data_IF_390853561436
#
_entry.id   IF_390853561436
#
_cell.length_a   1.000
_cell.length_b   1.000
_cell.length_c   1.000
_cell.angle_alpha   90.00
_cell.angle_beta   90.00
_cell.angle_gamma   90.00
#
_symmetry.space_group_name_H-M   'P 1'
#
loop_
_entity.id
_entity.type
_entity.pdbx_description
1 polymer ?
#
# COMPACT_ATOMS: atom_id res chain seq x y z
N UNK A 1 22.73 -28.02 -4.13
CA UNK A 1 22.15 -27.34 -5.10
C UNK A 1 21.10 -26.45 -4.07
N UNK A 2 21.39 -24.77 -3.86
CA UNK A 2 20.82 -23.80 -3.22
C UNK A 2 18.71 -24.12 -4.25
N UNK A 3 18.10 -24.16 -2.99
CA UNK A 3 16.91 -24.10 -3.48
C UNK A 3 16.68 -22.58 -3.81
N UNK A 4 17.03 -21.35 -4.89
CA UNK A 4 16.46 -19.94 -5.03
C UNK A 4 15.09 -20.65 -4.48
N UNK A 5 15.17 -19.80 -3.15
CA UNK A 5 13.43 -19.16 -2.60
C UNK A 5 13.08 -18.33 -3.29
N UNK A 6 12.39 -17.56 -4.85
CA UNK A 6 11.78 -17.46 -5.75
C UNK A 6 11.27 -16.39 -3.91
N UNK A 7 11.64 -15.35 -3.62
CA UNK A 7 11.14 -14.55 -2.59
C UNK A 7 10.08 -13.56 -3.54
N UNK A 8 8.67 -14.07 -3.02
CA UNK A 8 7.81 -13.35 -4.20
C UNK A 8 8.24 -11.75 -4.12
N UNK A 9 8.65 -11.10 -4.88
CA UNK A 9 8.90 -9.63 -4.94
C UNK A 9 8.52 -8.90 -4.24
N UNK A 10 9.66 -8.72 -3.33
CA UNK A 10 8.70 -7.47 -2.02
C UNK A 10 7.51 -6.59 -2.36
N UNK A 11 7.54 -5.72 -3.42
CA UNK A 11 6.53 -5.17 -3.74
C UNK A 11 5.13 -5.63 -4.13
N UNK A 12 5.25 -7.37 -4.86
CA UNK A 12 3.97 -8.15 -5.22
C UNK A 12 3.56 -8.51 -3.99
N UNK A 13 4.18 -9.03 -2.80
CA UNK A 13 3.81 -9.14 -1.52
C UNK A 13 2.96 -7.62 -0.63
N UNK A 14 3.35 -6.71 -0.88
CA UNK A 14 2.88 -5.30 -0.70
C UNK A 14 1.60 -4.83 -1.16
N UNK A 15 1.63 -5.65 -2.94
CA UNK A 15 0.17 -5.45 -3.61
C UNK A 15 -0.76 -6.40 -2.93
N UNK A 16 -0.28 -7.56 -2.57
CA UNK A 16 -1.30 -8.34 -2.40
C UNK A 16 -2.11 -8.28 -0.88
N UNK A 17 -1.11 -7.69 0.01
CA UNK A 17 -1.76 -6.92 1.80
C UNK A 17 -2.48 -5.29 1.38
N UNK A 18 -2.25 -5.07 -0.01
CA UNK A 18 -3.51 -3.95 0.22
C UNK A 18 -4.29 -4.09 -0.16
N UNK A 19 -4.71 -4.89 -1.60
CA UNK A 19 -5.42 -5.07 -2.20
C UNK A 19 -6.57 -6.08 -0.96
N UNK A 20 -6.03 -6.73 -0.44
CA UNK A 20 -6.42 -7.78 0.83
C UNK A 20 -7.44 -6.29 1.79
N UNK A 21 -6.45 -5.76 2.32
CA UNK A 21 -7.46 -4.72 3.26
C UNK A 21 -8.21 -3.69 2.47
N UNK A 22 -7.74 -3.27 1.47
CA UNK A 22 -8.59 -2.80 0.43
C UNK A 22 -10.38 -3.10 0.32
N UNK A 23 -10.18 -4.82 0.14
CA UNK A 23 -11.34 -5.24 -0.44
C UNK A 23 -12.40 -5.47 0.76
N UNK A 24 -11.31 -5.94 2.51
CA UNK A 24 -12.12 -6.07 3.29
C UNK A 24 -12.82 -4.66 3.78
N UNK A 25 -12.16 -3.95 3.85
CA UNK A 25 -12.46 -2.45 4.28
C UNK A 25 -13.71 -1.47 3.33
N UNK A 26 -14.00 -2.03 2.06
CA UNK A 26 -14.89 -1.59 1.03
C UNK A 26 -15.97 -2.10 1.59
N UNK A 27 -17.01 -1.20 1.87
CA UNK A 27 -18.96 -1.72 2.22
C UNK A 27 -19.74 -0.87 0.87
N UNK A 28 -20.23 -1.60 -0.14
CA UNK A 28 -19.58 -3.30 0.02
C UNK A 28 -18.41 -3.23 -0.44
N UNK A 29 -18.34 -4.87 0.00
CA UNK A 29 -17.00 -5.62 -0.53
C UNK A 29 -17.17 -5.38 -2.36
N UNK A 30 -15.90 -4.99 -2.90
CA UNK A 30 -15.65 -4.64 -4.35
C UNK A 30 -14.48 -5.36 -4.71
N UNK A 31 -14.60 -6.17 -5.44
CA UNK A 31 -13.04 -6.60 -6.19
C UNK A 31 -11.90 -5.53 -6.58
N UNK A 32 -11.00 -5.77 -5.58
CA UNK A 32 -9.78 -4.47 -5.68
C UNK A 32 -8.88 -5.08 -6.75
N UNK A 33 -8.19 -4.59 -7.28
CA UNK A 33 -7.13 -5.16 -8.23
C UNK A 33 -6.01 -4.00 -7.94
N UNK A 34 -5.10 -4.29 -9.17
CA UNK A 34 -3.39 -3.46 -8.89
C UNK A 34 -3.79 -2.49 -9.62
N UNK A 35 -4.90 -2.41 -10.87
CA UNK A 35 -4.92 -1.51 -11.72
C UNK A 35 -6.44 -0.30 -11.24
N UNK A 36 -7.24 -0.65 -9.86
CA UNK A 36 -8.02 0.15 -9.49
C UNK A 36 -7.45 0.98 -9.43
N UNK A 37 -7.74 2.40 -9.55
CA UNK A 37 -7.67 3.82 -9.05
C UNK A 37 -8.03 4.25 -7.76
N UNK A 38 -6.80 4.66 -7.00
CA UNK A 38 -7.33 4.96 -5.37
C UNK A 38 -8.69 6.30 -5.30
N UNK A 39 -8.71 7.21 -6.22
CA UNK A 39 -9.38 8.30 -6.49
C UNK A 39 -11.11 7.49 -6.36
N UNK A 40 -11.61 6.14 -6.98
CA UNK A 40 -12.61 5.81 -6.22
C UNK A 40 -12.55 5.21 -4.97
N UNK A 41 -12.06 4.41 -4.40
CA UNK A 41 -12.24 4.41 -3.05
C UNK A 41 -11.83 5.55 -2.18
N UNK A 42 -11.25 7.12 -2.20
CA UNK A 42 -10.83 7.86 -1.52
C UNK A 42 -12.02 8.40 -0.95
N UNK A 43 -13.27 8.34 -1.56
CA UNK A 43 -14.73 8.91 -1.10
C UNK A 43 -15.21 7.96 0.33
N UNK A 44 -14.58 6.91 0.66
CA UNK A 44 -15.35 5.90 1.89
C UNK A 44 -14.69 6.21 2.76
N UNK A 45 -15.08 6.03 4.17
CA UNK A 45 -14.32 6.04 5.10
C UNK A 45 -13.75 4.27 5.66
N UNK A 46 -14.07 3.73 4.59
CA UNK A 46 -13.18 2.53 4.24
C UNK A 46 -11.74 2.81 3.69
N UNK A 47 -11.41 3.61 3.32
CA UNK A 47 -9.59 4.14 2.70
C UNK A 47 -9.30 4.71 4.13
N UNK A 48 -9.71 5.37 4.96
CA UNK A 48 -9.48 6.05 6.35
C UNK A 48 -8.42 5.14 6.85
N UNK A 49 -9.58 4.19 7.20
CA UNK A 49 -9.05 2.82 7.69
C UNK A 49 -8.24 1.60 7.32
N UNK A 50 -8.47 1.40 5.66
CA UNK A 50 -7.31 0.58 5.07
C UNK A 50 -5.96 1.32 5.40
N UNK A 51 -5.95 2.58 5.01
CA UNK A 51 -4.78 3.35 4.99
C UNK A 51 -3.88 3.15 6.68
N UNK A 52 -4.76 2.78 7.58
CA UNK A 52 -4.36 3.04 9.07
C UNK A 52 -3.68 1.86 9.38
N UNK A 53 -4.43 0.80 8.44
CA UNK A 53 -3.98 -0.78 8.49
C UNK A 53 -2.82 -1.03 8.16
N UNK A 54 -2.90 -0.72 6.59
CA UNK A 54 -1.24 -0.68 6.03
C UNK A 54 -0.11 -0.26 6.30
N UNK A 55 -0.52 0.87 6.97
CA UNK A 55 0.92 1.69 7.71
C UNK A 55 1.08 0.90 9.06
N UNK A 56 0.04 0.34 9.57
CA UNK A 56 0.64 -0.23 10.43
C UNK A 56 1.31 -1.67 10.27
N UNK A 57 0.73 -2.44 9.44
CA UNK A 57 1.08 -3.91 8.63
C UNK A 57 2.93 -3.64 8.46
N UNK A 58 2.68 -2.06 7.42
CA UNK A 58 4.33 -2.03 7.10
C UNK A 58 5.15 -1.36 7.68
N UNK A 59 4.69 -0.94 8.77
CA UNK A 59 5.83 -0.08 9.83
C UNK A 59 5.85 1.24 9.61
N UNK A 60 5.08 1.97 8.55
CA UNK A 60 5.44 3.41 7.77
C UNK A 60 4.42 4.08 7.93
N UNK A 61 4.80 5.17 8.34
CA UNK A 61 3.82 6.76 8.51
C UNK A 61 3.89 7.58 7.65
N UNK A 62 2.99 7.93 6.31
CA UNK A 62 2.55 8.75 5.61
C UNK A 62 1.91 9.41 5.94
N UNK A 63 2.22 10.79 5.28
CA UNK A 63 1.67 12.22 5.46
C UNK A 63 0.16 12.37 5.01
N UNK A 64 -1.41 12.36 5.47
CA UNK A 64 -1.98 11.91 4.54
C UNK A 64 -2.28 13.64 3.95
N UNK A 65 -1.27 14.72 4.04
CA UNK A 65 -1.68 15.64 2.55
C UNK A 65 -0.99 14.81 1.37
N UNK A 66 0.14 14.39 1.91
CA UNK A 66 0.79 13.90 0.25
C UNK A 66 0.27 12.61 -0.36
N UNK A 67 -0.70 12.09 0.73
CA UNK A 67 -1.18 10.74 0.28
C UNK A 67 -2.51 11.28 -1.10
N UNK A 68 -3.21 12.59 -0.74
CA UNK A 68 -4.08 13.18 -1.11
C UNK A 68 -3.77 13.29 -2.30
N UNK A 69 -3.30 14.02 -2.61
CA UNK A 69 -2.23 14.07 -3.95
C UNK A 69 -1.99 13.33 -4.67
N UNK A 70 -1.26 12.61 -4.15
CA UNK A 70 -0.80 11.18 -4.40
C UNK A 70 -1.79 10.26 -5.36
N UNK A 71 -3.48 10.34 -4.96
CA UNK A 71 -4.54 9.04 -5.16
C UNK A 71 -4.86 9.57 -6.38
N UNK A 72 -4.66 11.02 -6.28
CA UNK A 72 -5.99 11.77 -7.59
C UNK A 72 -5.75 11.05 -8.65
N UNK A 73 -4.31 10.04 -8.98
CA UNK A 73 -4.07 9.69 -10.54
C UNK A 73 -3.09 8.41 -10.27
N UNK A 74 -2.97 8.02 -8.58
CA UNK A 74 -2.56 6.64 -8.56
C UNK A 74 -3.93 5.54 -8.59
N UNK A 75 -2.72 4.21 -8.87
CA UNK A 75 -3.52 2.80 -8.78
C UNK A 75 -3.02 2.51 -7.86
N UNK A 76 -3.35 1.13 -7.33
CA UNK A 76 -3.11 0.22 -6.13
C UNK A 76 -1.40 -0.40 -6.13
N UNK A 77 -1.76 -0.49 -7.66
CA UNK A 77 0.54 -0.98 -8.09
C UNK A 77 0.75 0.85 -7.56
N UNK A 78 0.69 1.69 -7.88
CA UNK A 78 1.21 2.75 -7.30
C UNK A 78 1.48 2.75 -5.97
N UNK A 79 0.47 2.59 -5.08
CA UNK A 79 0.79 2.94 -3.50
C UNK A 79 1.45 2.25 -3.29
N UNK A 80 0.93 0.59 -4.17
CA UNK A 80 2.27 -0.63 -3.31
C UNK A 80 4.10 0.22 -3.48
N UNK A 81 4.02 0.76 -4.70
CA UNK A 81 5.15 1.22 -4.69
C UNK A 81 5.57 2.24 -4.33
N UNK A 82 5.09 3.57 -3.76
CA UNK A 82 4.77 4.15 -2.73
C UNK A 82 5.34 3.99 -1.04
N UNK A 83 4.44 2.89 -0.74
CA UNK A 83 4.59 2.30 0.45
C UNK A 83 6.04 1.49 0.34
N UNK A 84 6.63 0.55 -0.45
CA UNK A 84 7.65 0.20 -0.45
C UNK A 84 8.84 1.36 -0.56
N UNK A 85 9.01 2.58 -1.40
CA UNK A 85 9.74 3.44 -1.28
C UNK A 85 9.77 3.83 0.41
N UNK A 86 9.23 4.18 1.05
CA UNK A 86 9.13 4.83 2.33
C UNK A 86 9.52 3.79 3.58
N UNK A 87 9.28 2.54 3.21
CA UNK A 87 9.88 1.23 4.12
C UNK A 87 11.40 1.50 3.58
N UNK A 88 11.80 1.57 2.43
CA UNK A 88 13.39 1.83 2.48
C UNK A 88 14.08 2.87 2.88
N UNK A 89 13.40 4.54 2.73
CA UNK A 89 13.67 5.37 3.00
C UNK A 89 14.08 5.19 4.58
N UNK A 90 13.35 4.76 5.46
CA UNK A 90 12.97 4.70 7.19
C UNK A 90 14.53 3.59 7.15
N UNK A 91 14.71 2.40 6.36
CA UNK A 91 15.93 2.16 6.89
C UNK A 91 17.35 2.28 6.42
N UNK A 92 17.68 3.69 5.81
CA UNK A 92 18.90 4.30 5.93
C UNK A 92 20.00 4.72 7.01
N UNK A 93 20.86 3.83 6.93
CA UNK A 93 21.14 3.63 8.50
C UNK A 93 21.86 5.28 8.27
N UNK A 94 21.12 5.62 9.67
CA UNK A 94 21.61 7.54 10.67
C UNK A 94 22.83 6.77 11.14
N UNK A 95 24.35 6.59 10.47
CA UNK A 95 25.44 6.94 10.55
C UNK A 95 25.69 7.94 11.17
N UNK A 96 25.96 7.63 12.62
CA UNK A 96 26.12 8.31 13.89
C UNK A 96 27.84 8.41 14.27
#
# INVERSE_FOLDING_TARGET
MQGEHDVPGHTESIEALIIDILTRTSDPPAPVTKSTALLDLMNSIGMVIAMAEIQDALQVTLEPCSLIEAFQCATVADLAAIFEMSAHASSAPTEK
#
